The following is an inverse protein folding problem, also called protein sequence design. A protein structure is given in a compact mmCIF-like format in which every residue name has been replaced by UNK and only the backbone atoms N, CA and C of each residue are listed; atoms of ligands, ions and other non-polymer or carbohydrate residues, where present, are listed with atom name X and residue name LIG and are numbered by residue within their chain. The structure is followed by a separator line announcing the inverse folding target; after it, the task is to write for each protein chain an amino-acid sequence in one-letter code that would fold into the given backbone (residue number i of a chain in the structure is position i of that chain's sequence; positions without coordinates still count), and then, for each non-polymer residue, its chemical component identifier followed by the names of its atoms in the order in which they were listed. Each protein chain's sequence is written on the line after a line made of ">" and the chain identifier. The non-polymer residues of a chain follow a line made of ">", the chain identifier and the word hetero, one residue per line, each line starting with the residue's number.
data_IF_758808014633
#
_entry.id   IF_758808014633
#
_cell.length_a   1.000
_cell.length_b   1.000
_cell.length_c   1.000
_cell.angle_alpha   90.00
_cell.angle_beta   90.00
_cell.angle_gamma   90.00
#
_symmetry.space_group_name_H-M   'P 1'
#
loop_
_entity.id
_entity.type
_entity.pdbx_description
1 polymer ?
#
# COMPACT_ATOMS: atom_id res chain seq x y z
N UNK A 1 7.64 36.29 23.57
CA UNK A 1 7.62 35.39 24.33
C UNK A 1 6.62 34.58 23.39
N UNK A 2 6.98 33.48 22.63
CA UNK A 2 6.90 32.61 21.39
C UNK A 2 6.59 31.22 22.54
N UNK A 3 4.97 31.45 22.51
CA UNK A 3 4.41 30.27 23.54
C UNK A 3 5.05 29.02 22.66
N UNK A 4 5.86 27.91 23.38
CA UNK A 4 6.20 26.36 22.95
C UNK A 4 4.38 25.82 22.76
N UNK A 5 4.55 25.54 21.40
CA UNK A 5 3.00 24.97 21.08
C UNK A 5 3.26 23.28 22.69
N UNK A 6 2.09 23.76 22.87
CA UNK A 6 1.69 22.28 23.89
C UNK A 6 1.73 20.91 23.21
N UNK A 7 2.29 20.01 23.33
CA UNK A 7 1.97 18.96 22.78
C UNK A 7 0.98 18.39 21.92
N UNK A 8 -0.24 18.29 23.24
CA UNK A 8 -1.47 18.55 22.31
C UNK A 8 -1.66 19.19 21.05
N UNK A 9 -0.97 20.31 20.70
CA UNK A 9 -0.94 20.97 19.55
C UNK A 9 -0.27 20.39 18.47
N UNK A 10 0.75 19.75 18.90
CA UNK A 10 1.54 19.13 17.66
C UNK A 10 0.79 17.54 17.67
N UNK A 11 -0.11 16.92 18.13
CA UNK A 11 -0.51 15.80 18.00
C UNK A 11 -2.01 16.32 16.96
N UNK A 12 -2.71 16.98 17.23
CA UNK A 12 -3.61 17.65 16.44
C UNK A 12 -3.69 18.19 14.98
N UNK A 13 -2.37 19.03 15.10
CA UNK A 13 -1.79 19.58 13.85
C UNK A 13 -1.33 18.09 12.58
N UNK A 14 -0.77 16.91 13.28
CA UNK A 14 -0.10 16.17 12.22
C UNK A 14 -1.23 15.34 12.16
N UNK A 15 -2.47 14.78 12.73
CA UNK A 15 -3.65 14.48 12.73
C UNK A 15 -4.01 15.09 11.71
N UNK A 16 -4.46 16.52 11.76
CA UNK A 16 -5.54 17.40 10.64
C UNK A 16 -4.56 17.18 9.11
N UNK A 17 -3.52 17.49 9.16
CA UNK A 17 -2.54 17.13 8.10
C UNK A 17 -3.00 15.60 7.65
N UNK A 18 -2.88 14.68 8.42
CA UNK A 18 -2.38 13.16 7.84
C UNK A 18 -3.52 12.99 6.74
N UNK A 19 -5.32 13.42 7.54
CA UNK A 19 -6.69 13.66 7.52
C UNK A 19 -6.62 13.94 6.38
N UNK A 20 -6.40 15.39 5.69
CA UNK A 20 -6.29 16.17 4.97
C UNK A 20 -5.40 15.08 3.57
N UNK A 21 -4.59 15.04 4.09
CA UNK A 21 -3.51 14.04 2.92
C UNK A 21 -4.46 12.92 2.37
N UNK A 22 -5.32 12.22 3.20
CA UNK A 22 -6.25 11.21 2.93
C UNK A 22 -6.98 11.62 2.04
N UNK A 23 -7.40 12.50 2.72
CA UNK A 23 -9.10 12.76 1.60
C UNK A 23 -8.47 13.48 0.44
N UNK A 24 -7.83 13.61 0.15
CA UNK A 24 -6.79 14.36 -1.29
C UNK A 24 -6.34 12.67 -2.00
N UNK A 25 -5.93 12.12 -1.78
CA UNK A 25 -5.98 10.92 -2.02
C UNK A 25 -7.03 9.97 -2.09
N UNK A 26 -8.14 10.06 -1.53
CA UNK A 26 -9.50 9.27 -1.89
C UNK A 26 -10.31 9.86 -2.58
N UNK A 27 -9.90 11.14 -3.10
CA UNK A 27 -10.74 11.53 -3.95
C UNK A 27 -9.91 11.92 -5.74
N UNK A 28 -8.65 11.82 -5.69
CA UNK A 28 -7.95 10.95 -6.71
C UNK A 28 -7.92 9.39 -7.25
N UNK A 29 -7.93 9.15 -5.84
CA UNK A 29 -8.48 7.60 -6.19
C UNK A 29 -9.76 7.28 -6.99
N UNK A 30 -11.03 7.80 -6.26
CA UNK A 30 -12.25 7.98 -6.82
C UNK A 30 -12.38 8.43 -8.26
N UNK A 31 -11.73 9.51 -8.82
CA UNK A 31 -11.59 10.50 -10.01
C UNK A 31 -10.91 9.09 -10.80
N UNK A 32 -9.69 8.77 -10.67
CA UNK A 32 -8.70 8.14 -11.66
C UNK A 32 -9.48 6.26 -11.65
N UNK A 33 -9.99 5.83 -10.82
CA UNK A 33 -11.00 4.73 -10.35
C UNK A 33 -12.26 4.83 -11.69
N UNK A 34 -12.64 5.82 -11.54
CA UNK A 34 -13.90 5.79 -12.40
C UNK A 34 -13.37 6.17 -13.85
N UNK A 35 -12.35 6.42 -13.84
CA UNK A 35 -12.05 6.87 -15.58
C UNK A 35 -11.37 5.60 -15.80
N UNK A 36 -10.69 4.83 -15.05
CA UNK A 36 -9.80 3.34 -15.53
C UNK A 36 -11.13 2.51 -15.85
N UNK A 37 -11.89 2.58 -14.91
CA UNK A 37 -13.49 1.82 -14.92
C UNK A 37 -14.28 1.82 -16.72
N UNK A 38 -14.03 3.12 -16.45
CA UNK A 38 -14.81 3.60 -18.42
C UNK A 38 -13.63 2.82 -19.05
N UNK A 39 -12.55 3.14 -19.45
CA UNK A 39 -11.87 2.93 -19.99
C UNK A 39 -11.66 1.08 -20.46
N UNK A 40 -11.52 0.95 -19.50
CA UNK A 40 -11.18 -1.05 -19.26
C UNK A 40 -12.39 -1.56 -19.56
N UNK A 41 -13.81 -0.84 -19.56
CA UNK A 41 -15.41 -1.82 -19.52
C UNK A 41 -14.84 -2.91 -18.20
N UNK A 42 -16.16 -3.35 -18.22
CA UNK A 42 -16.83 -4.06 -17.08
C UNK A 42 -15.67 -4.97 -16.89
N UNK A 43 -15.67 -5.54 -17.85
CA UNK A 43 -14.80 -7.12 -17.98
C UNK A 43 -13.16 -6.83 -17.72
N UNK A 44 -12.21 -6.13 -17.97
CA UNK A 44 -11.26 -5.78 -17.67
C UNK A 44 -11.05 -5.25 -16.11
N UNK A 45 -11.85 -4.63 -15.97
CA UNK A 45 -11.76 -3.77 -14.16
C UNK A 45 -11.97 -4.95 -13.13
N UNK A 46 -12.75 -5.40 -14.00
CA UNK A 46 -13.66 -6.71 -12.61
C UNK A 46 -12.62 -7.29 -12.23
N UNK A 47 -11.70 -8.01 -13.67
CA UNK A 47 -10.41 -8.80 -13.21
C UNK A 47 -9.60 -7.91 -12.07
N UNK A 48 -9.31 -6.64 -12.52
CA UNK A 48 -8.15 -5.86 -11.42
C UNK A 48 -8.82 -5.67 -9.83
N UNK A 49 -10.07 -5.39 -9.63
CA UNK A 49 -10.78 -5.20 -8.73
C UNK A 49 -10.77 -6.59 -7.87
N UNK A 50 -11.14 -7.84 -8.49
CA UNK A 50 -11.12 -9.32 -8.31
C UNK A 50 -9.50 -9.54 -7.75
N UNK A 51 -8.74 -9.06 -8.71
CA UNK A 51 -6.94 -9.27 -8.14
C UNK A 51 -6.81 -8.25 -7.31
N UNK A 52 -6.98 -7.16 -6.71
CA UNK A 52 -7.28 -6.16 -5.47
C UNK A 52 -8.31 -7.21 -4.42
N UNK A 53 -9.08 -7.64 -4.60
CA UNK A 53 -10.29 -8.08 -3.47
C UNK A 53 -9.41 -9.29 -2.94
N UNK A 54 -8.96 -10.18 -3.70
CA UNK A 54 -7.81 -11.56 -3.40
C UNK A 54 -6.59 -10.53 -2.38
N UNK A 55 -5.87 -9.98 -2.70
CA UNK A 55 -4.87 -9.50 -2.42
C UNK A 55 -4.83 -8.36 -1.12
N UNK A 56 -6.02 -7.74 -1.39
CA UNK A 56 -6.19 -6.95 0.00
C UNK A 56 -6.99 -8.19 1.25
N UNK A 57 -7.78 -9.04 1.03
CA UNK A 57 -7.76 -9.82 2.07
C UNK A 57 -5.92 -10.89 2.24
N UNK A 58 -5.60 -10.80 1.60
CA UNK A 58 -4.17 -11.49 2.21
C UNK A 58 -3.13 -10.19 3.17
N UNK A 59 -3.72 -9.43 2.89
CA UNK A 59 -2.49 -8.31 3.54
C UNK A 59 -2.71 -8.47 4.77
N UNK A 60 -3.95 -8.66 5.71
CA UNK A 60 -4.01 -9.37 7.67
C UNK A 60 -3.11 -9.75 7.66
N UNK A 61 -3.10 -11.27 6.31
CA UNK A 61 -2.39 -12.43 7.07
C UNK A 61 -1.03 -12.34 6.96
N UNK A 62 -0.48 -11.76 5.96
CA UNK A 62 1.05 -11.11 5.66
C UNK A 62 1.76 -10.19 6.97
N UNK A 63 0.51 -9.20 7.00
CA UNK A 63 1.17 -8.34 8.40
C UNK A 63 0.94 -8.86 9.55
N UNK A 64 0.55 -10.10 9.79
CA UNK A 64 0.87 -11.33 11.26
C UNK A 64 0.18 -10.06 12.75
N UNK A 65 -0.11 -9.34 12.57
CA UNK A 65 -0.49 -8.59 13.48
C UNK A 65 0.89 -7.31 13.76
N UNK A 66 1.84 -7.60 13.05
CA UNK A 66 3.28 -6.94 13.44
C UNK A 66 3.07 -5.41 13.74
N UNK A 67 1.83 -5.01 13.11
CA UNK A 67 1.57 -3.51 13.20
C UNK A 67 1.84 -2.93 14.73
N UNK A 68 0.93 -3.62 15.28
CA UNK A 68 0.36 -3.24 16.68
C UNK A 68 1.71 -3.25 17.67
N UNK A 69 2.21 -5.05 17.43
CA UNK A 69 3.30 -4.83 18.30
C UNK A 69 4.99 -4.61 18.42
N UNK A 70 4.82 -4.32 16.63
CA UNK A 70 6.33 -2.99 16.35
C UNK A 70 5.74 -1.65 17.33
N UNK A 71 4.49 -1.16 16.95
CA UNK A 71 4.54 0.11 17.32
C UNK A 71 4.53 0.36 19.28
N UNK A 72 4.38 -0.94 19.67
CA UNK A 72 4.34 -1.09 21.20
C UNK A 72 5.76 -1.42 21.49
N UNK A 73 6.51 -2.27 21.10
CA UNK A 73 7.56 -2.85 21.49
C UNK A 73 9.08 -1.38 21.08
N UNK A 74 8.53 -0.55 20.36
CA UNK A 74 9.46 0.51 20.03
C UNK A 74 9.23 1.58 20.92
N UNK A 75 8.33 1.68 21.36
CA UNK A 75 8.05 2.70 22.71
C UNK A 75 8.08 2.25 24.06
N UNK A 76 8.34 0.43 23.87
CA UNK A 76 8.69 0.19 25.88
C UNK A 76 9.87 0.00 25.79
N UNK A 77 10.95 -0.67 24.49
CA UNK A 77 12.49 -1.00 24.52
C UNK A 77 13.21 -0.29 23.43
N UNK A 78 13.40 1.10 23.69
CA UNK A 78 13.98 2.12 22.73
C UNK A 78 15.60 1.44 21.99
N UNK A 79 16.03 0.74 23.18
CA UNK A 79 17.25 -0.24 22.89
C UNK A 79 17.32 -1.11 21.92
N UNK A 80 16.37 -1.51 21.80
CA UNK A 80 15.89 -2.51 21.21
C UNK A 80 15.36 -2.17 19.60
N UNK A 81 15.00 -1.31 19.45
CA UNK A 81 14.66 -0.67 18.26
C UNK A 81 14.53 -1.47 16.62
N UNK A 82 15.97 -0.93 16.07
CA UNK A 82 17.14 -1.52 15.57
C UNK A 82 16.42 -3.40 14.95
N UNK A 83 16.65 -4.25 16.08
CA UNK A 83 16.17 -5.67 16.23
C UNK A 83 14.70 -6.16 16.05
N UNK A 84 14.26 -5.33 16.68
CA UNK A 84 12.26 -5.13 16.71
C UNK A 84 11.95 -5.10 15.25
N UNK A 85 12.35 -3.83 14.73
CA UNK A 85 11.88 -3.41 13.50
C UNK A 85 12.85 -4.54 11.93
N UNK A 86 14.12 -5.03 12.13
CA UNK A 86 14.40 -5.74 11.16
C UNK A 86 14.06 -7.33 11.19
N UNK A 87 13.71 -7.64 12.18
CA UNK A 87 13.10 -8.75 12.94
C UNK A 87 11.11 -8.71 12.44
N UNK A 88 10.63 -7.78 12.02
CA UNK A 88 9.14 -7.76 11.81
C UNK A 88 9.52 -7.56 10.13
N UNK A 89 10.24 -6.69 9.74
CA UNK A 89 10.42 -6.62 7.93
C UNK A 89 10.88 -7.91 7.54
N UNK A 90 11.62 -9.09 8.22
CA UNK A 90 12.14 -10.50 7.95
C UNK A 90 10.66 -11.27 7.93
N UNK A 91 9.73 -11.23 8.91
CA UNK A 91 8.87 -12.05 9.36
C UNK A 91 8.26 -11.56 8.11
N UNK A 92 7.71 -10.32 7.65
CA UNK A 92 6.61 -9.53 6.97
C UNK A 92 7.00 -9.96 5.62
N UNK A 93 8.56 -9.89 5.28
CA UNK A 93 8.65 -10.33 3.85
C UNK A 93 8.49 -11.65 3.40
N UNK A 94 8.61 -12.60 4.43
CA UNK A 94 8.67 -13.83 4.86
C UNK A 94 7.27 -14.63 4.43
N UNK A 95 6.31 -13.92 4.67
CA UNK A 95 4.94 -14.09 4.92
C UNK A 95 4.38 -13.61 3.78
N UNK A 96 4.82 -12.42 3.22
CA UNK A 96 4.51 -11.91 1.66
C UNK A 96 5.07 -12.93 0.54
N UNK A 97 6.04 -13.75 0.30
CA UNK A 97 6.46 -14.97 -0.75
C UNK A 97 5.13 -16.02 -0.18
N UNK A 98 4.64 -16.32 1.06
CA UNK A 98 3.29 -17.11 0.98
C UNK A 98 2.43 -16.50 1.26
N UNK A 99 2.54 -15.52 0.99
CA UNK A 99 1.30 -14.75 0.30
C UNK A 99 0.89 -14.84 -0.76
N UNK A 100 1.79 -15.05 -1.49
CA UNK A 100 1.65 -14.25 -3.08
C UNK A 100 1.76 -16.21 -3.57
N UNK A 101 2.09 -17.14 -3.01
CA UNK A 101 2.11 -18.42 -3.23
C UNK A 101 0.76 -18.84 -3.25
N UNK A 102 0.23 -18.04 -1.92
CA UNK A 102 -1.45 -18.55 -1.54
C UNK A 102 -2.42 -17.90 -2.60
N UNK A 103 -2.14 -16.42 -2.71
CA UNK A 103 -2.81 -15.90 -4.45
C UNK A 103 -2.77 -16.97 -5.29
N UNK A 104 -1.39 -17.41 -6.09
CA UNK A 104 -1.30 -18.04 -7.18
C UNK A 104 -1.89 -19.26 -7.21
N UNK A 105 -2.30 -19.97 -5.69
CA UNK A 105 -2.62 -21.55 -5.78
C UNK A 105 -3.97 -20.87 -5.36
N UNK A 106 -4.55 -20.59 -4.94
CA UNK A 106 -6.35 -20.16 -4.74
C UNK A 106 -6.82 -19.48 -6.52
N UNK A 107 -5.83 -18.68 -7.16
CA UNK A 107 -6.60 -17.98 -8.33
C UNK A 107 -6.65 -19.44 -9.42
N UNK A 108 -5.19 -19.91 -9.36
CA UNK A 108 -5.44 -21.84 -9.87
C UNK A 108 -6.36 -22.41 -10.40
N UNK A 109 -6.60 -22.75 -8.53
CA UNK A 109 -8.02 -23.52 -8.25
C UNK A 109 -9.04 -23.05 -8.67
N UNK A 110 -9.60 -21.43 -8.49
CA UNK A 110 -10.64 -20.64 -8.58
C UNK A 110 -11.05 -20.60 -10.31
N UNK A 111 -10.02 -20.49 -11.26
CA UNK A 111 -9.74 -19.91 -12.64
C UNK A 111 -8.94 -20.52 -13.10
N UNK A 112 -9.00 -22.20 -13.46
CA UNK A 112 -8.27 -23.15 -14.29
C UNK A 112 -8.07 -23.04 -15.72
N UNK A 113 -9.20 -22.14 -16.03
CA UNK A 113 -9.25 -21.85 -17.20
C UNK A 113 -8.81 -20.56 -18.27
N UNK A 114 -9.00 -19.49 -17.16
CA UNK A 114 -8.51 -18.06 -17.18
C UNK A 114 -7.22 -17.79 -17.28
N UNK A 115 -6.00 -17.53 -17.94
CA UNK A 115 -4.74 -17.48 -17.87
C UNK A 115 -4.43 -15.59 -17.71
N UNK A 116 -5.33 -15.04 -18.19
CA UNK A 116 -5.60 -13.78 -18.17
C UNK A 116 -5.47 -13.06 -16.84
N UNK A 117 -7.14 -13.89 -15.84
CA UNK A 117 -6.96 -13.48 -14.39
C UNK A 117 -6.24 -13.81 -13.71
N UNK A 118 -5.48 -15.12 -13.76
CA UNK A 118 -4.31 -15.60 -12.86
C UNK A 118 -2.79 -14.37 -13.97
N UNK A 119 -2.27 -14.24 -14.58
CA UNK A 119 -1.24 -13.45 -14.98
C UNK A 119 -1.89 -11.82 -13.76
N UNK A 120 -2.82 -11.88 -14.44
CA UNK A 120 -3.44 -9.89 -13.30
C UNK A 120 -3.19 -10.19 -11.80
N UNK A 121 -3.72 -11.45 -11.39
CA UNK A 121 -3.61 -11.72 -9.86
C UNK A 121 -2.10 -11.93 -9.34
N UNK A 122 -1.30 -12.62 -9.96
CA UNK A 122 -0.01 -12.92 -10.26
C UNK A 122 1.08 -11.48 -9.99
N UNK A 123 0.65 -10.80 -10.79
CA UNK A 123 0.95 -8.84 -11.00
C UNK A 123 0.52 -7.99 -9.99
N UNK A 124 -0.48 -8.49 -9.39
CA UNK A 124 -1.35 -7.71 -8.57
C UNK A 124 -0.34 -7.90 -6.99
N UNK A 125 -0.19 -9.12 -7.07
CA UNK A 125 0.35 -9.97 -5.77
C UNK A 125 1.60 -9.70 -5.83
N UNK A 126 2.22 -9.40 -6.21
CA UNK A 126 3.88 -8.68 -6.21
C UNK A 126 4.01 -7.47 -5.15
N UNK A 127 2.63 -6.83 -5.42
CA UNK A 127 2.67 -5.93 -4.17
C UNK A 127 2.69 -6.29 -2.86
N UNK A 128 2.53 -7.36 -2.49
CA UNK A 128 2.51 -7.89 -1.12
C UNK A 128 3.88 -7.94 -0.90
N UNK A 129 5.12 -7.90 -1.28
CA UNK A 129 6.33 -7.75 -0.86
C UNK A 129 6.56 -6.44 -0.80
N UNK A 130 6.15 -5.46 -1.66
CA UNK A 130 6.23 -3.84 -0.96
C UNK A 130 5.37 -3.48 0.16
N UNK A 131 4.29 -3.95 0.36
CA UNK A 131 3.79 -4.02 1.59
C UNK A 131 4.44 -4.29 2.75
N UNK A 132 5.69 -5.18 3.05
CA UNK A 132 6.18 -5.26 4.11
C UNK A 132 7.19 -4.05 4.58
N UNK A 133 7.47 -3.73 3.39
CA UNK A 133 7.78 -1.75 4.11
C UNK A 133 7.15 -0.86 4.40
N UNK A 134 5.65 -1.29 4.81
CA UNK A 134 5.03 -0.55 5.45
C UNK A 134 5.41 -0.52 6.81
N UNK A 135 6.04 -1.54 7.47
CA UNK A 135 6.65 -1.56 8.54
C UNK A 135 7.63 -0.62 9.16
N UNK A 136 8.42 0.02 8.17
CA UNK A 136 9.10 1.62 8.10
C UNK A 136 7.97 2.52 8.94
N UNK A 137 6.99 2.35 7.82
CA UNK A 137 6.00 3.66 8.16
C UNK A 137 5.43 3.38 9.52
N UNK A 138 5.32 2.49 9.92
CA UNK A 138 4.43 2.35 11.51
C UNK A 138 6.14 2.81 12.85
N UNK A 139 6.93 2.64 12.51
CA UNK A 139 8.55 3.24 12.97
C UNK A 139 8.39 4.49 13.28
N UNK A 140 8.48 5.02 11.72
CA UNK A 140 7.86 6.56 11.58
C UNK A 140 7.01 7.23 12.31
N UNK A 141 5.89 6.99 12.44
CA UNK A 141 4.66 6.92 13.29
C UNK A 141 4.81 6.85 14.89
N UNK A 142 5.57 5.77 15.68
CA UNK A 142 5.53 5.75 16.26
C UNK A 142 7.05 6.74 17.02
N UNK A 143 7.64 7.68 15.99
CA UNK A 143 7.98 8.61 16.66
C UNK A 143 7.59 9.71 16.14
N UNK A 144 6.49 9.76 16.09
CA UNK A 144 5.40 10.90 15.93
C UNK A 144 6.21 12.18 14.63
N UNK A 145 6.73 10.99 13.70
CA UNK A 145 6.90 11.91 12.06
C UNK A 145 5.68 11.60 11.01
N UNK A 146 4.62 11.52 11.61
CA UNK A 146 3.44 11.42 10.24
C UNK A 146 3.27 12.29 9.56
N UNK A 147 3.76 13.76 9.65
CA UNK A 147 3.74 14.52 8.62
C UNK A 147 4.27 14.46 7.54
N UNK A 148 5.84 13.72 7.72
CA UNK A 148 6.75 13.61 6.53
C UNK A 148 6.07 12.16 5.90
N UNK A 149 5.73 11.32 6.33
CA UNK A 149 5.13 9.52 5.76
C UNK A 149 3.33 10.31 4.86
N UNK A 150 3.09 11.44 5.76
CA UNK A 150 1.75 11.79 4.76
C UNK A 150 1.75 12.88 3.47
N UNK A 151 3.06 13.44 3.68
CA UNK A 151 3.72 14.57 2.47
C UNK A 151 3.88 13.52 1.46
N UNK A 152 4.93 12.39 1.94
CA UNK A 152 5.66 11.47 1.05
C UNK A 152 4.72 10.76 0.15
N UNK A 153 3.90 10.04 0.96
CA UNK A 153 2.85 9.37 0.67
C UNK A 153 1.86 9.71 -0.60
N UNK A 154 1.49 11.15 0.01
CA UNK A 154 0.66 11.66 -1.31
C UNK A 154 1.39 12.56 -2.32
N UNK A 155 2.59 12.42 -2.19
CA UNK A 155 3.50 12.67 -3.31
C UNK A 155 3.62 11.62 -4.49
N UNK A 156 3.72 10.46 -3.98
CA UNK A 156 4.06 8.93 -4.65
C UNK A 156 2.89 8.89 -5.42
N UNK A 157 1.64 8.98 -4.56
CA UNK A 157 0.41 9.07 -5.23
C UNK A 157 -0.19 9.47 -6.53
N UNK A 158 0.47 10.77 -6.32
CA UNK A 158 -0.05 11.97 -7.30
C UNK A 158 0.88 11.72 -8.75
N UNK A 159 2.29 10.79 -8.11
CA UNK A 159 3.52 10.53 -9.21
C UNK A 159 2.19 9.22 -10.57
N UNK A 160 1.74 7.99 -8.77
CA UNK A 160 1.28 6.83 -9.45
C UNK A 160 0.17 7.14 -10.11
N UNK A 161 -1.00 8.27 -10.07
CA UNK A 161 -1.91 9.05 -10.68
C UNK A 161 -1.58 9.69 -12.02
N UNK A 162 -0.51 9.85 -11.94
CA UNK A 162 -0.49 10.98 -13.04
C UNK A 162 0.43 9.62 -14.19
N UNK A 163 1.03 8.77 -13.79
CA UNK A 163 1.43 7.11 -14.35
C UNK A 163 -0.02 6.84 -15.10
N UNK A 164 -1.26 6.47 -14.03
CA UNK A 164 -2.51 5.95 -14.46
C UNK A 164 -3.10 7.10 -15.58
N UNK A 165 -3.14 8.01 -15.28
CA UNK A 165 -3.49 9.00 -16.46
C UNK A 165 -3.26 8.96 -18.06
N UNK A 166 -1.49 8.56 -17.94
CA UNK A 166 -0.55 8.16 -19.33
C UNK A 166 -1.18 6.69 -19.74
N UNK A 167 -1.39 6.04 -18.89
CA UNK A 167 -1.63 4.40 -19.19
C UNK A 167 -3.29 4.71 -19.95
N UNK A 168 -3.96 5.79 -19.55
CA UNK A 168 -5.38 5.83 -20.06
C UNK A 168 -5.24 6.46 -21.53
N UNK A 169 -4.45 7.45 -21.29
CA UNK A 169 -4.50 8.22 -23.00
C UNK A 169 -3.43 7.54 -23.79
N UNK A 170 -2.52 6.97 -23.25
CA UNK A 170 -1.65 5.44 -24.36
C UNK A 170 -2.55 4.56 -25.09
N UNK A 171 -3.97 4.10 -23.86
CA UNK A 171 -4.59 2.80 -24.65
C UNK A 171 -4.24 1.56 -24.16
N UNK A 172 -3.04 1.83 -22.92
CA UNK A 172 -2.30 0.42 -22.45
C UNK A 172 -3.41 -0.40 -21.77
N UNK A 173 -3.29 -2.21 -22.54
CA UNK A 173 -3.77 -3.36 -21.83
C UNK A 173 -3.79 -3.18 -20.10
N UNK A 174 -4.96 -3.72 -19.26
CA UNK A 174 -4.99 -4.07 -18.09
C UNK A 174 -3.36 -4.84 -17.36
N UNK A 175 -3.03 -5.35 -18.07
CA UNK A 175 -1.19 -5.64 -17.11
C UNK A 175 -0.64 -4.62 -16.82
N UNK A 176 -0.80 -3.48 -17.45
CA UNK A 176 0.03 -2.40 -17.42
C UNK A 176 -0.70 -1.41 -16.06
N UNK A 177 -2.29 -1.59 -15.96
CA UNK A 177 -2.73 -1.12 -14.32
C UNK A 177 -2.26 -1.99 -13.61
N UNK A 178 -2.51 -3.23 -13.46
CA UNK A 178 -2.23 -4.16 -12.34
C UNK A 178 -0.70 -4.13 -11.96
N UNK A 179 0.19 -3.84 -13.08
CA UNK A 179 1.91 -3.28 -12.57
C UNK A 179 1.67 -1.79 -12.01
N UNK A 180 0.94 -0.78 -12.43
CA UNK A 180 0.65 0.18 -11.47
C UNK A 180 0.59 0.35 -10.07
N UNK A 181 -0.41 -0.91 -9.70
CA UNK A 181 -0.33 -1.24 -8.46
C UNK A 181 0.87 -1.79 -7.68
N UNK A 182 1.67 -2.25 -8.43
CA UNK A 182 2.98 -2.46 -7.31
C UNK A 182 3.92 -1.52 -7.64
N UNK A 183 4.11 -0.65 -8.49
CA UNK A 183 4.68 0.96 -8.45
C UNK A 183 4.38 1.89 -7.68
N UNK A 184 3.11 1.71 -7.44
CA UNK A 184 2.46 2.69 -6.10
C UNK A 184 3.12 1.62 -4.44
N UNK A 185 3.26 1.18 -4.51
CA UNK A 185 3.80 0.32 -3.05
C UNK A 185 4.94 0.66 -2.87
N UNK A 186 5.76 0.06 -4.56
CA UNK A 186 7.55 0.41 -4.47
C UNK A 186 7.62 2.17 -4.13
N UNK A 187 6.98 2.86 -4.77
CA UNK A 187 7.19 4.73 -4.64
C UNK A 187 7.09 4.77 -2.77
N UNK A 188 5.58 4.43 -2.82
CA UNK A 188 5.81 4.22 -1.25
C UNK A 188 6.78 3.77 -0.09
N UNK A 189 6.94 2.69 -0.64
CA UNK A 189 8.26 2.02 0.47
C UNK A 189 9.51 2.60 0.21
N UNK A 190 10.20 3.63 -0.89
CA UNK A 190 11.29 4.30 -1.39
C UNK A 190 11.31 5.41 -0.50
N UNK A 191 9.91 5.89 0.24
CA UNK A 191 10.09 7.24 0.46
C UNK A 191 10.05 7.47 2.24
#
# INVERSE_FOLDING_TARGET
>A
MMKKPTESGKIVKNATWLIACKVVQSLLSFVIGTLSARYLGPGNYGIIDYAAAIVSFMVPVVQLGLRSTLVHEVIAAPDCEGRTLGTSLFMSTAASFLGILGVIAFTAIANPNDPETMLVCALYSISLVFQATEMLQYWFQAKLLSKYIAITSLAAYVVVSAYRCFLLITQKSVYWFAFSQALDYLLISAS
#
